data_IF_819168661999
#
_entry.id   IF_819168661999
#
_cell.length_a   1.000
_cell.length_b   1.000
_cell.length_c   1.000
_cell.angle_alpha   90.00
_cell.angle_beta   90.00
_cell.angle_gamma   90.00
#
_symmetry.space_group_name_H-M   'P 1'
#
loop_
_entity.id
_entity.type
_entity.pdbx_description
1 polymer ?
#
# COMPACT_ATOMS: atom_id res chain seq x y z
N UNK A 1 19.39 15.72 -11.47
CA UNK A 1 18.22 16.19 -10.43
C UNK A 1 17.90 14.51 -9.60
N UNK A 2 17.79 14.27 -8.68
CA UNK A 2 17.89 13.20 -8.22
C UNK A 2 16.61 13.24 -6.97
N UNK A 3 15.49 12.50 -7.33
CA UNK A 3 14.36 12.31 -6.57
C UNK A 3 15.05 12.15 -4.97
N UNK A 4 14.76 13.54 -4.46
CA UNK A 4 14.92 12.81 -2.44
C UNK A 4 13.97 11.90 -2.29
N UNK A 5 14.46 11.12 -1.00
CA UNK A 5 13.96 10.12 -0.42
C UNK A 5 12.27 10.60 -0.19
N UNK A 6 12.37 11.35 0.19
CA UNK A 6 11.29 12.10 0.85
C UNK A 6 9.75 11.69 0.13
N UNK A 7 9.88 11.62 -0.94
CA UNK A 7 8.89 11.45 -1.73
C UNK A 7 7.94 10.30 -1.46
N UNK A 8 8.55 9.16 -1.10
CA UNK A 8 8.26 7.97 -0.47
C UNK A 8 6.77 8.56 0.34
N UNK A 9 7.66 9.19 1.91
CA UNK A 9 6.75 9.71 3.49
C UNK A 9 5.82 10.29 2.67
N UNK A 10 5.92 11.64 1.48
CA UNK A 10 5.01 12.00 0.93
C UNK A 10 3.75 11.35 -0.16
N UNK A 11 4.23 10.21 -0.27
CA UNK A 11 2.93 9.34 -0.86
C UNK A 11 2.47 8.83 0.34
N UNK A 12 2.93 8.45 0.88
CA UNK A 12 2.66 7.51 2.32
C UNK A 12 1.00 8.49 3.09
N UNK A 13 1.95 10.18 2.95
CA UNK A 13 1.02 11.24 3.81
C UNK A 13 -0.29 11.01 2.57
N UNK A 14 -0.20 11.14 1.34
CA UNK A 14 -1.42 11.53 0.61
C UNK A 14 -2.30 10.12 0.68
N UNK A 15 -1.70 8.94 0.85
CA UNK A 15 -2.15 7.33 0.86
C UNK A 15 -3.15 7.38 1.99
N UNK A 16 -2.63 8.30 3.42
CA UNK A 16 -3.22 7.84 5.12
C UNK A 16 -4.72 8.57 4.44
N UNK A 17 -4.77 9.26 3.62
CA UNK A 17 -6.39 10.08 3.86
C UNK A 17 -7.21 9.60 3.14
N UNK A 18 -7.08 8.35 2.59
CA UNK A 18 -7.63 7.54 1.87
C UNK A 18 -8.13 6.58 2.14
N UNK A 19 -9.55 5.48 2.20
CA UNK A 19 -9.84 4.51 1.90
C UNK A 19 -9.30 3.81 1.27
N UNK A 20 -9.32 4.23 -0.08
CA UNK A 20 -9.11 2.96 -0.98
C UNK A 20 -7.21 2.50 -1.30
N UNK A 21 -7.20 1.57 -1.17
CA UNK A 21 -6.38 0.53 -1.51
C UNK A 21 -5.16 1.04 -2.37
N UNK A 22 -3.87 1.08 -2.01
CA UNK A 22 -3.11 1.77 -2.59
C UNK A 22 -1.72 0.28 -2.88
N UNK A 23 -0.96 0.72 -3.98
CA UNK A 23 0.13 -0.92 -4.29
C UNK A 23 1.30 0.28 -5.51
N UNK A 24 2.34 0.04 -5.29
CA UNK A 24 3.36 0.65 -5.47
C UNK A 24 4.32 -0.79 -6.11
N UNK A 25 4.96 0.31 -7.40
CA UNK A 25 6.17 -0.90 -8.00
C UNK A 25 7.26 0.27 -8.19
N UNK A 26 8.35 -0.23 -7.88
CA UNK A 26 9.64 0.38 -8.27
C UNK A 26 10.32 -0.66 -9.23
N UNK A 27 10.43 -0.22 -10.25
CA UNK A 27 11.37 -1.28 -11.44
C UNK A 27 12.51 -1.27 -11.12
N UNK A 28 13.66 -2.26 -10.77
CA UNK A 28 14.79 -2.41 -10.62
C UNK A 28 15.33 -3.30 -10.13
N UNK A 29 16.48 -3.85 -9.62
CA UNK A 29 17.78 -4.82 -8.35
C UNK A 29 18.61 -4.03 -7.95
N UNK A 30 18.81 -3.04 -7.96
CA UNK A 30 19.80 -2.17 -7.31
C UNK A 30 19.35 -1.62 -6.09
N UNK A 31 20.12 -1.67 -4.88
CA UNK A 31 20.40 -1.32 -3.79
C UNK A 31 19.16 -0.13 -3.24
N UNK A 32 18.82 1.17 -4.45
CA UNK A 32 17.83 1.94 -4.24
C UNK A 32 16.54 1.38 -4.31
N UNK A 33 16.33 0.24 -5.45
CA UNK A 33 15.28 -0.15 -5.51
C UNK A 33 14.61 -0.73 -4.52
N UNK A 34 15.38 -1.73 -3.91
CA UNK A 34 15.02 -2.49 -2.80
C UNK A 34 14.83 -1.57 -1.46
N UNK A 35 15.51 -0.83 -1.03
CA UNK A 35 15.80 0.57 -0.28
C UNK A 35 13.77 0.93 -0.33
N UNK A 36 13.39 1.58 -1.50
CA UNK A 36 12.30 2.53 -1.85
C UNK A 36 11.21 1.52 -1.31
N UNK A 37 11.13 0.06 -2.14
CA UNK A 37 10.15 -0.93 -1.48
C UNK A 37 9.82 -1.10 -0.14
N UNK A 38 11.42 -1.35 0.41
CA UNK A 38 11.05 -1.70 2.20
C UNK A 38 10.58 -0.74 2.33
N UNK A 39 11.25 0.67 2.07
CA UNK A 39 10.31 1.89 2.97
C UNK A 39 8.91 1.93 2.73
N UNK A 40 8.29 1.62 1.27
CA UNK A 40 6.70 1.51 1.09
C UNK A 40 6.12 0.34 2.63
N UNK A 41 6.91 -1.12 2.50
CA UNK A 41 6.13 -1.68 2.98
C UNK A 41 5.76 -1.49 4.05
N UNK A 42 7.45 -0.87 5.31
CA UNK A 42 7.08 -0.66 6.60
C UNK A 42 6.32 0.58 6.51
N UNK A 43 5.64 1.24 5.55
CA UNK A 43 4.76 2.09 5.65
C UNK A 43 3.34 1.66 5.52
N UNK A 44 3.43 0.21 5.24
CA UNK A 44 1.74 -0.21 4.84
C UNK A 44 1.55 -0.08 3.39
N UNK A 45 2.37 0.11 2.77
CA UNK A 45 1.80 0.31 1.51
C UNK A 45 2.57 -1.03 0.73
N UNK A 46 2.16 -2.05 -0.13
CA UNK A 46 2.05 -2.78 -0.70
C UNK A 46 3.16 -3.18 -2.10
N UNK A 47 4.82 -2.72 -1.92
CA UNK A 47 5.72 -2.34 -2.83
C UNK A 47 6.50 -3.87 -4.17
N UNK A 48 6.02 -3.63 -5.36
CA UNK A 48 6.38 -4.75 -5.80
C UNK A 48 7.73 -4.34 -7.02
N UNK A 49 8.41 -4.97 -7.42
CA UNK A 49 9.24 -5.15 -8.39
C UNK A 49 9.01 -5.27 -10.17
N UNK A 50 7.99 -5.98 -10.27
CA UNK A 50 7.47 -6.50 -11.43
C UNK A 50 5.73 -5.52 -12.06
N UNK A 51 5.36 -4.81 -12.67
CA UNK A 51 4.55 -4.35 -13.25
C UNK A 51 3.26 -5.30 -13.05
N UNK A 52 3.77 -6.24 -13.37
CA UNK A 52 3.02 -7.75 -13.30
C UNK A 52 2.37 -7.93 -11.98
N UNK A 53 3.31 -8.28 -11.08
CA UNK A 53 2.93 -8.30 -10.20
C UNK A 53 2.07 -6.98 -9.12
N UNK A 54 2.51 -6.52 -9.11
CA UNK A 54 1.39 -4.93 -9.04
C UNK A 54 0.03 -5.17 -9.78
N UNK A 55 0.35 -5.36 -10.93
CA UNK A 55 -1.68 -5.87 -11.50
C UNK A 55 -1.64 -6.89 -11.03
N UNK A 56 -1.17 -8.20 -10.88
CA UNK A 56 -2.03 -9.13 -10.15
C UNK A 56 -2.40 -9.07 -8.71
N UNK A 57 -1.49 -7.92 -7.54
CA UNK A 57 -1.73 -7.13 -6.76
C UNK A 57 -3.33 -6.41 -6.50
N UNK A 58 -3.32 -5.85 -7.20
CA UNK A 58 -4.89 -4.90 -7.71
C UNK A 58 -5.77 -5.60 -8.35
N UNK A 59 -5.70 -6.91 -8.69
CA UNK A 59 -6.61 -7.70 -9.09
C UNK A 59 -7.18 -8.56 -8.02
N UNK A 60 -6.47 -8.93 -7.08
CA UNK A 60 -6.68 -9.76 -5.67
C UNK A 60 -7.61 -8.88 -5.16
N UNK A 61 -6.88 -7.62 -5.10
CA UNK A 61 -7.82 -6.45 -4.27
C UNK A 61 -9.67 -6.49 -4.84
N UNK A 62 -9.44 -6.07 -5.95
CA UNK A 62 -11.06 -5.80 -6.29
C UNK A 62 -11.80 -6.80 -6.23
N UNK A 63 -10.95 -8.55 -6.35
CA UNK A 63 -11.49 -9.97 -6.56
C UNK A 63 -12.05 -10.17 -4.70
N UNK A 64 -11.24 -9.85 -4.23
CA UNK A 64 -11.80 -10.03 -2.81
C UNK A 64 -12.84 -8.79 -2.50
N UNK A 65 -12.46 -7.79 -2.86
CA UNK A 65 -13.82 -6.62 -2.30
C UNK A 65 -15.14 -7.19 -3.20
N UNK A 66 -15.03 -7.46 -4.03
CA UNK A 66 -16.47 -8.16 -4.98
C UNK A 66 -16.66 -9.59 -4.67
N UNK A 67 -16.05 -10.73 -4.07
CA UNK A 67 -16.48 -11.41 -2.82
C UNK A 67 -16.28 -10.97 -1.39
N UNK A 68 -16.44 -10.27 -0.70
CA UNK A 68 -17.11 -9.50 0.47
C UNK A 68 -18.54 -8.95 -0.13
N UNK A 69 -18.23 -8.42 -1.13
CA UNK A 69 -19.75 -7.08 -1.11
C UNK A 69 -21.03 -8.85 -1.74
N UNK A 70 -20.82 -10.10 -2.47
CA UNK A 70 -21.51 -10.96 -2.89
C UNK A 70 -21.64 -11.86 -1.62
N UNK A 71 -20.82 -11.67 -0.32
CA UNK A 71 -21.26 -12.57 1.00
C UNK A 71 -21.68 -11.31 1.91
N UNK A 72 -22.17 -10.13 1.67
CA UNK A 72 -22.51 -9.02 2.42
C UNK A 72 -22.01 -8.40 3.55
N UNK A 73 -19.95 -8.89 3.37
CA UNK A 73 -19.58 -8.85 4.98
C UNK A 73 -18.29 -7.72 4.28
N UNK A 74 -18.62 -6.98 3.07
CA UNK A 74 -18.10 -5.86 2.90
C UNK A 74 -17.73 -4.53 4.01
N UNK A 75 -18.68 -4.29 4.61
CA UNK A 75 -18.25 -3.07 5.10
C UNK A 75 -17.97 -3.44 6.41
N UNK A 76 -18.20 -4.18 6.98
CA UNK A 76 -17.80 -4.92 8.39
C UNK A 76 -16.08 -4.97 8.04
N UNK A 77 -16.03 -5.85 7.01
CA UNK A 77 -14.43 -6.23 6.58
C UNK A 77 -13.65 -4.55 6.64
N UNK A 78 -14.23 -3.66 5.83
CA UNK A 78 -13.41 -2.06 5.76
C UNK A 78 -13.53 -1.48 6.60
N UNK A 79 -14.63 -1.89 7.74
CA UNK A 79 -14.21 -0.98 9.06
C UNK A 79 -13.32 -1.49 9.83
N UNK A 80 -13.34 -2.79 10.00
CA UNK A 80 -12.51 -3.38 10.70
C UNK A 80 -10.99 -2.94 10.23
N UNK A 81 -10.98 -3.18 8.96
CA UNK A 81 -9.37 -2.87 8.70
C UNK A 81 -9.30 -1.82 9.02
N UNK A 82 -10.53 -0.35 8.78
CA UNK A 82 -9.81 0.78 9.15
C UNK A 82 -9.08 1.12 10.24
N UNK A 83 -9.69 0.58 11.44
CA UNK A 83 -9.82 0.71 12.36
C UNK A 83 -8.46 -0.24 13.12
N UNK A 84 -8.45 -1.32 12.87
CA UNK A 84 -6.49 -1.22 12.35
C UNK A 84 -5.51 -0.92 12.30
N UNK A 85 -5.99 -0.38 10.77
CA UNK A 85 -4.92 0.90 10.40
C UNK A 85 -4.87 2.15 10.69
N UNK A 86 -5.68 2.75 11.95
CA UNK A 86 -5.57 3.42 13.00
C UNK A 86 -4.61 3.66 14.12
N UNK A 87 -4.99 2.15 14.62
CA UNK A 87 -3.86 1.52 15.93
C UNK A 87 -2.39 1.45 15.14
N UNK A 88 -2.02 1.78 14.05
CA UNK A 88 -0.46 1.75 13.47
C UNK A 88 -0.56 3.35 12.94
N UNK A 89 -0.22 4.24 13.80
CA UNK A 89 -0.02 5.38 13.00
C UNK A 89 1.25 5.22 12.67
N UNK A 90 1.38 5.88 11.32
CA UNK A 90 2.02 5.90 10.21
C UNK A 90 3.58 7.05 11.11
N UNK A 91 3.55 7.62 12.05
CA UNK A 91 4.56 8.10 13.11
C UNK A 91 5.24 7.70 13.53
N UNK A 92 5.48 6.23 13.88
CA UNK A 92 6.81 5.80 14.99
C UNK A 92 8.02 5.50 14.16
N UNK A 93 8.54 5.87 12.70
CA UNK A 93 9.51 6.12 12.45
C UNK A 93 9.94 7.39 11.77
N UNK A 94 9.87 8.23 12.56
CA UNK A 94 10.41 9.64 12.54
C UNK A 94 11.02 9.61 14.09
#
# INVERSE_FOLDING_TARGET
>A
PALQEDYIDRVARVASKYNKPIVTCDIGETEMALHIRSRFDKLGIPAYSSPEDAARAMSALVKYGLYLKKKGFFEEYTRNFLKEKQKQPIQTLL
#
